data_IF_286811393654
#
_entry.id   IF_286811393654
#
_cell.length_a   1.000
_cell.length_b   1.000
_cell.length_c   1.000
_cell.angle_alpha   90.00
_cell.angle_beta   90.00
_cell.angle_gamma   90.00
#
_symmetry.space_group_name_H-M   'P 1'
#
loop_
_entity.id
_entity.type
_entity.pdbx_description
1 polymer ?
#
# COMPACT_ATOMS: atom_id res chain seq x y z
N UNK A 1 8.33 3.31 -20.39
CA UNK A 1 9.72 3.89 -19.63
C UNK A 1 9.67 3.74 -18.33
N UNK A 2 8.79 4.14 -17.32
CA UNK A 2 8.84 4.20 -15.48
C UNK A 2 8.60 2.54 -15.44
N UNK A 3 8.23 1.76 -15.80
CA UNK A 3 8.29 0.39 -15.65
C UNK A 3 9.45 -0.15 -16.00
N UNK A 4 10.13 -0.35 -17.11
CA UNK A 4 11.49 -0.58 -17.51
C UNK A 4 12.37 -0.18 -16.51
N UNK A 5 12.64 1.30 -16.55
CA UNK A 5 13.62 1.87 -15.78
C UNK A 5 13.51 1.31 -13.96
N UNK A 6 12.49 0.74 -13.54
CA UNK A 6 12.00 0.05 -12.32
C UNK A 6 12.19 -1.21 -12.42
N UNK A 7 12.22 -1.93 -13.31
CA UNK A 7 12.44 -3.63 -13.50
C UNK A 7 14.08 -3.42 -13.57
N UNK A 8 14.72 -2.78 -14.23
CA UNK A 8 16.71 -3.00 -14.63
C UNK A 8 17.07 -2.70 -13.36
N UNK A 9 16.52 -1.37 -12.38
CA UNK A 9 17.39 -0.53 -11.39
C UNK A 9 16.94 -2.10 -9.93
N UNK A 10 16.21 -2.59 -10.40
CA UNK A 10 15.48 -3.61 -9.31
C UNK A 10 16.37 -5.30 -9.53
N UNK A 11 16.79 -5.36 -10.79
CA UNK A 11 17.21 -6.79 -11.62
C UNK A 11 18.20 -7.00 -10.21
N UNK A 12 18.80 -6.83 -9.45
CA UNK A 12 20.27 -7.29 -8.16
C UNK A 12 19.38 -7.81 -7.20
N UNK A 13 17.99 -7.35 -7.07
CA UNK A 13 17.20 -8.11 -5.80
C UNK A 13 17.01 -9.96 -5.92
N UNK A 14 17.46 -10.19 -7.58
CA UNK A 14 17.02 -11.84 -7.89
C UNK A 14 18.13 -12.36 -7.26
N UNK A 15 19.35 -11.61 -6.52
CA UNK A 15 20.31 -12.53 -5.63
C UNK A 15 20.25 -13.06 -4.48
N UNK A 16 18.90 -12.27 -3.81
CA UNK A 16 18.20 -11.84 -2.66
C UNK A 16 17.63 -13.50 -2.09
N UNK A 17 17.77 -13.63 -0.94
CA UNK A 17 17.32 -14.69 0.45
C UNK A 17 15.84 -14.32 0.98
N UNK A 18 15.41 -15.58 1.86
CA UNK A 18 13.97 -15.17 2.37
C UNK A 18 14.70 -14.41 4.01
N UNK A 19 14.03 -13.76 4.46
CA UNK A 19 14.19 -12.91 5.61
C UNK A 19 13.17 -12.42 6.26
N UNK A 20 13.31 -12.57 7.94
CA UNK A 20 11.95 -12.07 8.62
C UNK A 20 10.87 -13.01 8.55
N UNK A 21 9.91 -12.75 8.60
CA UNK A 21 8.56 -12.55 8.25
C UNK A 21 8.72 -13.92 7.25
N UNK A 22 9.24 -13.84 6.11
CA UNK A 22 9.28 -14.89 4.94
C UNK A 22 9.21 -16.12 5.52
N UNK A 23 9.73 -16.74 6.60
CA UNK A 23 10.12 -17.67 7.09
C UNK A 23 8.54 -18.56 7.79
N UNK A 24 7.73 -17.66 8.10
CA UNK A 24 6.74 -17.90 8.82
C UNK A 24 5.54 -17.65 7.69
N UNK A 25 5.30 -16.62 7.01
CA UNK A 25 3.96 -16.45 6.07
C UNK A 25 4.56 -17.01 4.78
N UNK A 26 5.77 -17.66 4.38
CA UNK A 26 6.00 -17.99 3.00
C UNK A 26 6.45 -19.57 3.18
N UNK A 27 7.93 -19.84 3.89
CA UNK A 27 8.86 -20.98 3.78
C UNK A 27 8.02 -22.40 4.74
N UNK A 28 7.56 -21.69 5.87
CA UNK A 28 7.02 -22.66 6.99
C UNK A 28 5.48 -23.25 6.85
N UNK A 29 4.99 -22.05 6.38
CA UNK A 29 3.20 -21.52 6.36
C UNK A 29 2.80 -23.10 5.48
N UNK A 30 2.33 -24.13 6.35
CA UNK A 30 1.25 -24.93 5.55
C UNK A 30 0.24 -24.28 4.44
N UNK A 31 -0.56 -23.37 4.76
CA UNK A 31 -1.39 -23.21 4.18
C UNK A 31 -0.56 -22.66 2.43
N UNK A 32 0.44 -21.75 2.43
CA UNK A 32 1.44 -21.90 1.33
C UNK A 32 1.41 -23.00 0.77
N UNK A 33 2.19 -24.28 1.54
CA UNK A 33 2.69 -24.99 1.18
C UNK A 33 1.98 -26.49 0.49
N UNK A 34 0.86 -26.21 1.31
CA UNK A 34 -0.16 -26.88 0.92
C UNK A 34 -1.54 -26.15 1.39
N UNK A 35 -2.35 -25.57 0.50
CA UNK A 35 -3.52 -25.05 0.74
C UNK A 35 -4.53 -26.39 0.78
N UNK A 36 -5.55 -26.36 1.26
CA UNK A 36 -6.83 -27.08 1.44
C UNK A 36 -7.36 -26.80 0.50
N UNK A 37 -7.19 -25.59 -0.15
CA UNK A 37 -8.16 -24.93 -1.57
C UNK A 37 -7.75 -23.56 -1.95
N UNK A 38 -8.16 -22.77 -2.73
CA UNK A 38 -8.08 -21.21 -3.25
C UNK A 38 -8.94 -20.43 -1.88
N UNK A 39 -10.29 -21.12 -1.87
CA UNK A 39 -10.81 -20.09 -1.14
C UNK A 39 -10.42 -20.34 0.65
N UNK A 40 -9.43 -21.00 0.50
CA UNK A 40 -9.60 -21.02 1.89
C UNK A 40 -8.20 -19.91 2.89
N UNK A 41 -7.90 -19.19 1.85
CA UNK A 41 -7.35 -17.87 2.34
C UNK A 41 -8.13 -16.81 2.67
N UNK A 42 -9.66 -16.80 1.70
CA UNK A 42 -10.57 -15.74 2.25
C UNK A 42 -11.38 -15.97 3.53
N UNK A 43 -11.58 -17.63 4.13
CA UNK A 43 -12.16 -18.19 5.44
C UNK A 43 -11.60 -18.48 6.71
N UNK A 44 -10.39 -18.40 6.48
CA UNK A 44 -9.04 -18.65 7.61
C UNK A 44 -8.01 -17.66 7.95
N UNK A 45 -8.32 -16.78 8.77
CA UNK A 45 -7.39 -16.10 8.84
C UNK A 45 -5.93 -16.37 10.12
N UNK A 46 -6.10 -17.61 9.83
CA UNK A 46 -5.07 -18.74 10.36
C UNK A 46 -3.91 -18.69 9.18
N UNK A 47 -4.45 -18.84 8.05
CA UNK A 47 -3.83 -18.95 7.23
C UNK A 47 -2.74 -18.02 7.03
N UNK A 48 -2.66 -16.87 7.43
CA UNK A 48 -1.60 -15.78 7.61
C UNK A 48 -0.46 -16.18 7.86
N UNK A 49 -0.23 -16.60 9.24
CA UNK A 49 1.40 -17.14 9.90
C UNK A 49 1.18 -18.63 10.54
N UNK A 50 2.10 -19.31 10.24
CA UNK A 50 1.92 -20.76 10.79
C UNK A 50 3.18 -20.65 12.13
N UNK A 51 2.69 -18.84 13.13
CA UNK A 51 3.10 -18.53 14.52
C UNK A 51 1.83 -19.34 15.27
N UNK A 52 0.30 -18.94 14.59
CA UNK A 52 -0.80 -19.63 15.43
C UNK A 52 -1.73 -18.65 16.06
N UNK A 53 -0.98 -16.91 15.76
CA UNK A 53 -1.93 -15.92 16.35
C UNK A 53 -2.48 -14.99 14.91
N UNK A 54 -3.62 -15.06 14.39
CA UNK A 54 -3.60 -14.46 13.33
C UNK A 54 -4.26 -12.95 13.96
N UNK A 55 -3.50 -12.29 13.73
CA UNK A 55 -3.52 -10.50 14.21
C UNK A 55 -3.79 -9.57 12.82
N UNK A 56 -3.56 -10.49 11.47
CA UNK A 56 -3.73 -10.05 10.30
C UNK A 56 -4.57 -10.56 9.33
N UNK A 57 -5.17 -9.93 8.64
CA UNK A 57 -6.22 -10.73 7.62
C UNK A 57 -5.53 -10.25 6.38
N UNK A 58 -5.01 -11.07 5.52
CA UNK A 58 -4.33 -10.54 4.18
C UNK A 58 -4.38 -11.53 2.71
N UNK A 59 -5.85 -11.87 2.54
CA UNK A 59 -5.87 -13.43 1.95
C UNK A 59 -5.53 -13.34 0.36
N UNK A 60 -5.20 -11.58 -0.22
CA UNK A 60 -4.95 -11.83 -1.50
C UNK A 60 -2.90 -12.02 -1.55
N UNK A 61 -2.60 -11.82 -0.53
CA UNK A 61 -1.67 -11.63 -0.21
C UNK A 61 -0.79 -13.38 -0.38
N UNK A 62 -1.74 -13.99 0.40
CA UNK A 62 -1.32 -15.35 0.96
C UNK A 62 -1.95 -16.27 -0.61
N UNK A 63 -2.89 -15.99 -1.12
CA UNK A 63 -3.53 -16.61 -2.39
C UNK A 63 -2.08 -16.24 -3.17
N UNK A 64 -1.57 -14.86 -3.71
CA UNK A 64 -0.23 -14.72 -4.44
C UNK A 64 0.98 -15.51 -3.67
N UNK A 65 1.28 -15.73 -2.87
CA UNK A 65 2.25 -17.08 -2.37
C UNK A 65 2.21 -18.40 -2.40
N UNK A 66 1.16 -18.56 -2.25
CA UNK A 66 0.43 -19.71 -2.94
C UNK A 66 0.68 -20.20 -4.35
N UNK A 67 0.06 -19.45 -4.99
CA UNK A 67 -0.03 -19.37 -6.34
C UNK A 67 2.08 -19.39 -7.23
N UNK A 68 2.65 -18.30 -6.12
CA UNK A 68 3.83 -18.26 -6.74
C UNK A 68 4.39 -19.73 -6.10
N UNK A 69 4.17 -20.20 -5.66
CA UNK A 69 5.00 -21.65 -4.86
C UNK A 69 4.62 -22.66 -5.52
N UNK A 70 3.84 -22.85 -6.78
CA UNK A 70 3.43 -23.58 -7.76
C UNK A 70 4.51 -23.54 -8.85
N UNK A 71 5.29 -22.43 -8.95
CA UNK A 71 5.86 -22.13 -10.41
C UNK A 71 7.39 -21.97 -9.40
N UNK A 72 7.45 -21.25 -8.77
CA UNK A 72 8.71 -21.29 -8.19
C UNK A 72 9.56 -22.46 -6.74
N UNK A 73 8.64 -22.75 -6.26
CA UNK A 73 8.86 -24.04 -5.14
C UNK A 73 9.91 -23.41 -4.20
N UNK A 74 11.25 -23.94 -3.93
CA UNK A 74 12.38 -23.10 -3.65
C UNK A 74 13.13 -21.95 -4.12
N UNK A 75 12.98 -21.97 -5.80
CA UNK A 75 13.88 -20.82 -6.35
C UNK A 75 13.83 -19.36 -5.95
N UNK A 76 13.95 -19.05 -5.20
CA UNK A 76 13.97 -17.54 -4.41
C UNK A 76 14.20 -16.35 -5.65
N UNK A 77 14.81 -16.83 -6.48
CA UNK A 77 14.97 -15.76 -7.30
C UNK A 77 13.76 -15.60 -8.19
N UNK A 78 12.65 -16.66 -8.66
CA UNK A 78 11.59 -16.43 -9.45
C UNK A 78 10.49 -15.92 -7.97
N UNK A 79 10.95 -15.92 -6.79
CA UNK A 79 9.84 -14.86 -5.88
C UNK A 79 9.93 -13.84 -5.78
N UNK A 80 11.16 -13.13 -5.91
CA UNK A 80 12.13 -11.73 -6.00
C UNK A 80 11.44 -11.38 -7.40
N UNK A 81 11.71 -12.01 -8.42
CA UNK A 81 10.63 -11.53 -10.12
C UNK A 81 9.57 -11.09 -10.01
N UNK A 82 8.21 -11.72 -9.35
CA UNK A 82 7.05 -11.48 -9.11
C UNK A 82 7.31 -9.65 -7.95
N UNK A 83 8.12 -9.78 -7.04
CA UNK A 83 8.25 -8.43 -6.67
C UNK A 83 8.97 -7.35 -7.17
N UNK A 84 10.04 -7.16 -8.26
CA UNK A 84 10.44 -6.82 -8.77
C UNK A 84 9.16 -6.56 -10.01
N UNK A 85 8.65 -7.32 -11.00
CA UNK A 85 7.55 -6.89 -11.45
C UNK A 85 6.34 -6.21 -11.16
N UNK A 86 5.86 -6.57 -9.83
CA UNK A 86 4.80 -5.67 -9.36
C UNK A 86 5.03 -4.54 -9.13
N UNK A 87 6.68 -4.20 -8.61
CA UNK A 87 7.15 -2.77 -8.37
C UNK A 87 7.36 -1.79 -9.53
N UNK A 88 7.88 -2.69 -10.96
CA UNK A 88 7.59 -1.81 -12.38
C UNK A 88 6.23 -1.64 -12.25
N UNK A 89 5.34 -2.76 -12.30
CA UNK A 89 4.01 -2.59 -12.15
C UNK A 89 3.70 -0.99 -11.67
N UNK A 90 3.75 -1.06 -10.24
CA UNK A 90 3.43 0.79 -9.26
C UNK A 90 4.24 1.65 -10.40
N UNK A 91 5.16 1.60 -10.33
CA UNK A 91 6.05 2.73 -11.04
C UNK A 91 5.54 3.23 -12.51
N UNK A 92 5.13 2.45 -13.32
CA UNK A 92 3.68 2.07 -14.26
C UNK A 92 2.46 3.19 -13.96
N UNK A 93 1.84 2.52 -13.12
CA UNK A 93 0.91 2.62 -12.95
C UNK A 93 0.90 4.64 -12.57
N UNK A 94 1.80 4.87 -11.68
CA UNK A 94 2.27 6.03 -10.97
C UNK A 94 2.63 7.09 -11.84
N UNK A 95 3.49 6.68 -12.85
CA UNK A 95 3.48 7.71 -14.30
C UNK A 95 2.65 7.96 -14.63
N UNK A 96 1.24 6.83 -14.85
CA UNK A 96 -0.08 6.97 -15.54
C UNK A 96 -0.92 8.33 -14.90
N UNK A 97 -0.47 8.20 -13.46
CA UNK A 97 -1.66 8.73 -12.38
C UNK A 97 -1.08 10.18 -12.45
N UNK A 98 0.34 10.40 -12.63
CA UNK A 98 1.24 11.67 -12.29
C UNK A 98 0.57 12.11 -13.81
N UNK A 99 0.81 11.60 -14.69
CA UNK A 99 0.27 12.06 -16.25
C UNK A 99 -0.84 12.29 -16.36
N UNK A 100 -2.27 11.88 -15.78
CA UNK A 100 -3.54 12.33 -15.80
C UNK A 100 -3.35 13.47 -14.95
N UNK A 101 -2.41 13.57 -13.67
CA UNK A 101 -2.85 15.16 -12.71
C UNK A 101 -2.43 16.05 -13.02
N UNK A 102 -1.06 15.83 -13.74
CA UNK A 102 -0.22 17.18 -14.11
C UNK A 102 -0.35 17.56 -15.36
N UNK A 103 -0.85 16.84 -16.48
CA UNK A 103 -0.68 16.78 -18.02
C UNK A 103 0.49 17.68 -18.47
N UNK A 104 1.44 17.09 -18.05
CA UNK A 104 2.56 17.46 -18.45
C UNK A 104 3.81 16.24 -18.64
N UNK A 105 3.80 15.52 -19.30
CA UNK A 105 4.84 14.49 -19.60
C UNK A 105 6.15 14.29 -19.00
N UNK A 106 6.62 15.63 -19.18
CA UNK A 106 8.33 15.79 -18.51
C UNK A 106 8.10 15.43 -17.08
N UNK A 107 7.24 16.35 -16.37
CA UNK A 107 7.16 16.26 -15.32
C UNK A 107 6.71 14.67 -14.47
N UNK A 108 5.47 14.31 -15.09
CA UNK A 108 4.91 12.77 -14.77
C UNK A 108 6.70 12.17 -14.94
N UNK A 109 7.08 12.29 -16.01
CA UNK A 109 8.41 11.31 -16.65
C UNK A 109 9.74 11.46 -15.30
N UNK A 110 9.82 12.80 -15.09
CA UNK A 110 10.97 12.91 -13.83
C UNK A 110 10.25 12.00 -12.81
N UNK A 111 8.83 12.46 -12.17
CA UNK A 111 8.28 11.86 -11.51
C UNK A 111 8.09 10.51 -11.05
N UNK A 112 8.13 9.51 -12.05
CA UNK A 112 7.80 7.99 -12.60
C UNK A 112 9.28 7.77 -12.25
N UNK A 113 10.12 8.38 -12.81
CA UNK A 113 11.55 7.76 -12.57
C UNK A 113 12.49 7.66 -11.39
N UNK A 114 11.55 8.99 -10.67
CA UNK A 114 11.75 9.14 -8.62
C UNK A 114 11.44 7.74 -8.28
N UNK A 115 10.07 7.86 -8.47
CA UNK A 115 9.64 6.44 -7.83
C UNK A 115 10.16 5.08 -8.41
N UNK A 116 10.73 5.04 -9.45
CA UNK A 116 11.19 3.93 -10.25
C UNK A 116 12.75 3.55 -9.40
N UNK A 117 13.49 3.93 -9.09
CA UNK A 117 15.22 4.22 -8.39
C UNK A 117 14.86 4.22 -7.60
N UNK A 118 14.11 5.16 -6.44
CA UNK A 118 13.58 5.05 -4.84
C UNK A 118 14.50 4.31 -3.97
N UNK A 119 15.51 4.48 -3.56
CA UNK A 119 16.41 3.30 -2.52
C UNK A 119 15.40 2.90 -1.36
N UNK A 120 14.95 3.76 -0.68
CA UNK A 120 13.54 3.44 0.26
C UNK A 120 12.60 2.54 -0.22
N UNK A 121 12.59 2.40 -1.74
CA UNK A 121 11.65 1.35 -1.63
C UNK A 121 11.87 -0.22 -2.34
N UNK A 122 13.83 -0.16 -1.59
CA UNK A 122 14.37 -1.37 -1.75
C UNK A 122 13.78 -2.59 -0.95
N UNK A 123 13.15 -1.76 0.25
CA UNK A 123 12.75 -2.76 1.01
C UNK A 123 10.89 -3.39 0.74
N UNK A 124 10.54 -2.94 0.12
CA UNK A 124 9.56 -3.74 -0.28
C UNK A 124 9.37 -4.71 -1.66
N UNK A 125 10.81 -4.84 -2.27
CA UNK A 125 11.07 -4.82 -3.71
C UNK A 125 11.90 -6.64 -2.69
N UNK A 126 12.95 -6.33 -2.00
CA UNK A 126 13.81 -7.25 -1.60
C UNK A 126 13.11 -8.70 -0.12
N UNK A 127 12.61 -7.65 0.59
CA UNK A 127 11.62 -8.15 1.47
C UNK A 127 10.17 -9.01 0.62
N UNK A 128 10.25 -10.18 0.60
CA UNK A 128 8.99 -11.46 0.22
C UNK A 128 8.11 -10.75 0.94
N UNK A 129 7.86 -10.97 2.35
CA UNK A 129 7.02 -10.71 2.78
C UNK A 129 6.32 -9.12 2.61
N UNK A 130 6.72 -8.30 2.18
CA UNK A 130 6.33 -7.03 1.90
C UNK A 130 5.74 -7.09 0.86
N UNK A 131 5.23 -7.67 0.11
CA UNK A 131 4.70 -8.06 -1.58
C UNK A 131 3.50 -7.27 -0.99
N UNK A 132 2.60 -7.83 0.09
CA UNK A 132 0.93 -6.99 0.49
C UNK A 132 1.10 -5.78 0.24
N UNK A 133 2.50 -4.89 0.57
CA UNK A 133 2.72 -3.98 0.43
C UNK A 133 2.37 -3.58 -1.45
N UNK A 134 3.27 -4.14 -2.08
CA UNK A 134 3.51 -4.07 -3.83
C UNK A 134 1.69 -4.17 -3.95
N UNK A 135 1.27 -5.31 -3.75
CA UNK A 135 -0.41 -5.67 -4.10
C UNK A 135 -1.12 -4.39 -3.95
N UNK A 136 -0.93 -3.82 -2.49
CA UNK A 136 -1.87 -2.82 -2.33
C UNK A 136 -1.86 -1.55 -3.19
N UNK A 137 -0.32 -0.67 -3.13
CA UNK A 137 -0.24 -0.20 -4.04
C UNK A 137 -0.75 -0.70 -5.06
N UNK A 138 -0.71 -1.38 -6.06
CA UNK A 138 -1.02 -1.76 -6.98
C UNK A 138 -2.54 -1.09 -7.48
N UNK A 139 -3.45 -2.09 -6.74
CA UNK A 139 -4.70 -2.31 -6.29
C UNK A 139 -5.03 -0.73 -5.80
N UNK A 140 -4.73 0.25 -5.34
CA UNK A 140 -4.98 1.71 -4.47
C UNK A 140 -4.09 2.49 -5.55
N UNK A 141 -3.31 2.42 -7.04
CA UNK A 141 -3.05 3.04 -7.95
C UNK A 141 -4.22 3.07 -8.84
N UNK A 142 -4.78 1.70 -9.14
CA UNK A 142 -5.67 1.19 -10.52
C UNK A 142 -6.78 1.95 -9.85
N UNK A 143 -7.35 1.76 -8.44
CA UNK A 143 -8.62 2.34 -8.28
C UNK A 143 -8.66 4.06 -8.54
N UNK A 144 -7.36 4.53 -7.98
CA UNK A 144 -7.64 6.07 -7.83
C UNK A 144 -7.76 6.14 -10.08
N UNK A 145 -7.09 5.67 -10.41
CA UNK A 145 -6.88 6.02 -12.13
C UNK A 145 -8.42 5.58 -12.53
N UNK A 146 -8.92 4.28 -12.44
CA UNK A 146 -10.59 4.23 -12.45
C UNK A 146 -11.45 5.14 -12.03
N UNK A 147 -11.61 5.65 -10.75
CA UNK A 147 -11.91 6.95 -10.09
C UNK A 147 -12.11 8.06 -11.15
N UNK A 148 -10.75 7.91 -11.39
CA UNK A 148 -10.51 9.81 -12.01
C UNK A 148 -11.44 9.30 -14.06
N UNK A 149 -10.71 8.37 -14.25
CA UNK A 149 -11.35 8.18 -15.68
C UNK A 149 -13.14 8.07 -15.34
N UNK A 150 -13.54 7.98 -14.52
CA UNK A 150 -15.16 7.96 -14.15
C UNK A 150 -15.89 9.71 -14.22
N UNK A 151 -14.88 10.36 -14.11
CA UNK A 151 -15.03 12.05 -14.66
C UNK A 151 -15.36 11.98 -15.67
N UNK A 152 -15.01 11.58 -16.56
CA UNK A 152 -14.94 12.01 -18.00
C UNK A 152 -16.25 11.29 -18.82
N UNK A 153 -17.04 10.22 -18.24
CA UNK A 153 -18.03 9.03 -18.16
C UNK A 153 -19.39 9.66 -17.90
N UNK A 154 -20.31 9.11 -18.97
CA UNK A 154 -21.67 9.37 -18.47
C UNK A 154 -22.31 7.73 -18.36
N UNK A 155 -23.63 8.25 -18.01
CA UNK A 155 -24.63 6.63 -17.88
C UNK A 155 -23.56 5.45 -17.46
N UNK A 156 -23.79 4.23 -17.95
CA UNK A 156 -23.25 2.77 -17.24
C UNK A 156 -21.96 2.72 -17.27
N UNK A 157 -21.11 3.67 -18.50
CA UNK A 157 -19.90 3.20 -18.46
C UNK A 157 -19.22 4.42 -17.10
N UNK A 158 -19.61 5.30 -16.65
CA UNK A 158 -19.86 5.94 -15.12
C UNK A 158 -19.87 5.06 -13.61
N UNK A 159 -20.79 4.43 -13.37
CA UNK A 159 -20.95 3.37 -12.71
C UNK A 159 -20.12 2.20 -12.81
N UNK A 160 -19.60 1.33 -13.81
CA UNK A 160 -18.46 0.77 -14.21
C UNK A 160 -17.40 1.08 -13.64
N UNK A 161 -16.83 2.02 -13.81
CA UNK A 161 -15.45 2.71 -13.75
C UNK A 161 -15.50 3.03 -11.94
N UNK A 162 -16.40 3.41 -11.43
CA UNK A 162 -16.71 3.93 -9.84
C UNK A 162 -16.84 2.05 -9.17
N UNK A 163 -17.47 1.25 -9.94
CA UNK A 163 -17.84 -0.43 -9.46
C UNK A 163 -16.03 -0.74 -9.45
N UNK A 164 -15.44 -0.29 -10.94
CA UNK A 164 -14.08 -1.21 -10.87
C UNK A 164 -13.05 -0.59 -9.82
N UNK A 165 -13.14 1.01 -9.27
CA UNK A 165 -12.29 1.66 -8.46
C UNK A 165 -12.40 0.91 -6.98
N UNK A 166 -13.80 0.42 -6.63
CA UNK A 166 -14.22 0.15 -5.35
C UNK A 166 -13.64 -1.11 -5.27
N UNK A 167 -13.86 -2.26 -6.36
CA UNK A 167 -13.35 -3.18 -6.41
C UNK A 167 -11.49 -3.31 -6.20
N UNK A 168 -11.01 -2.45 -6.83
CA UNK A 168 -9.88 -2.05 -6.47
C UNK A 168 -9.55 -2.06 -5.36
N UNK A 169 -9.86 -0.88 -4.53
CA UNK A 169 -10.00 -0.94 -3.22
C UNK A 169 -9.78 -1.49 -2.21
N UNK A 170 -10.81 -2.34 -2.62
CA UNK A 170 -11.37 -3.95 -1.34
C UNK A 170 -10.34 -4.86 -1.95
N UNK A 171 -9.41 -5.12 -3.44
CA UNK A 171 -8.37 -5.62 -3.25
C UNK A 171 -7.49 -5.26 -2.57
N UNK A 172 -6.87 -4.10 -2.70
CA UNK A 172 -5.73 -3.56 -1.96
C UNK A 172 -6.03 -4.01 -0.42
N UNK A 173 -7.36 -3.87 0.19
CA UNK A 173 -7.62 -3.89 1.80
C UNK A 173 -7.23 -4.87 1.72
N UNK A 174 -7.48 -6.03 1.22
CA UNK A 174 -7.49 -7.69 1.33
C UNK A 174 -5.89 -8.18 1.61
N UNK A 175 -5.30 -6.99 0.41
CA UNK A 175 -3.78 -7.46 0.13
C UNK A 175 -2.77 -6.71 1.56
N UNK A 176 -3.22 -5.46 1.81
CA UNK A 176 -2.54 -4.93 2.90
C UNK A 176 -3.35 -3.94 3.87
N UNK A 177 -3.36 -3.60 4.97
CA UNK A 177 -4.20 -2.59 5.39
C UNK A 177 -4.08 -0.85 4.85
N UNK A 178 -2.77 -0.48 4.09
CA UNK A 178 -2.47 0.41 3.80
C UNK A 178 -3.41 0.93 2.80
N UNK A 179 -4.08 0.18 2.13
CA UNK A 179 -4.81 0.45 1.08
C UNK A 179 -6.27 1.51 2.03
N UNK A 180 -6.14 1.32 3.21
CA UNK A 180 -7.34 2.37 4.14
C UNK A 180 -6.97 3.92 3.36
N UNK A 181 -6.03 4.33 3.11
CA UNK A 181 -5.78 5.59 2.85
C UNK A 181 -6.83 6.19 1.61
N UNK A 182 -7.30 5.27 0.86
CA UNK A 182 -8.24 5.02 -0.42
C UNK A 182 -8.67 6.15 -0.80
N UNK A 183 -10.18 6.40 0.46
CA UNK A 183 -11.13 7.17 0.18
C UNK A 183 -10.55 8.66 0.94
N UNK A 184 -9.45 8.50 1.39
CA UNK A 184 -8.85 10.06 1.71
C UNK A 184 -7.95 10.18 0.38
N UNK A 185 -7.56 9.36 -0.10
CA UNK A 185 -6.38 10.06 -1.61
C UNK A 185 -7.93 10.32 -2.78
N UNK A 186 -8.68 9.68 -2.44
CA UNK A 186 -9.79 10.04 -3.65
C UNK A 186 -10.42 11.69 -3.02
N UNK A 187 -10.92 11.94 -1.90
CA UNK A 187 -11.11 13.28 -1.18
C UNK A 187 -9.87 14.37 -2.09
N UNK A 188 -8.75 13.99 -1.73
CA UNK A 188 -7.84 14.96 -1.52
C UNK A 188 -7.69 15.43 -3.03
N UNK A 189 -7.54 14.22 -3.54
CA UNK A 189 -7.81 14.52 -5.00
C UNK A 189 -9.02 15.36 -5.95
N UNK A 190 -10.05 15.11 -5.72
CA UNK A 190 -11.24 16.17 -5.31
C UNK A 190 -10.92 17.34 -5.16
N UNK A 191 -10.77 17.74 -3.77
CA UNK A 191 -9.88 19.01 -3.34
C UNK A 191 -9.05 20.08 -4.01
N UNK A 192 -7.88 18.95 -4.25
CA UNK A 192 -6.75 19.77 -4.73
C UNK A 192 -6.91 20.20 -6.54
N UNK A 193 -7.74 19.24 -6.88
CA UNK A 193 -7.36 19.01 -8.95
C UNK A 193 -8.46 20.22 -8.81
N UNK A 194 -9.88 20.62 -8.06
CA UNK A 194 -10.43 20.87 -8.82
C UNK A 194 -10.52 22.44 -8.21
N UNK A 195 -9.33 22.65 -8.05
CA UNK A 195 -9.21 24.29 -7.15
C UNK A 195 -10.03 23.86 -6.10
N UNK A 196 -10.64 23.75 -4.94
CA UNK A 196 -11.31 24.19 -4.00
C UNK A 196 -12.96 24.12 -4.52
N UNK A 197 -13.27 24.06 -5.68
CA UNK A 197 -14.49 24.05 -6.07
C UNK A 197 -15.34 22.76 -5.56
N UNK A 198 -15.65 22.39 -4.78
CA UNK A 198 -16.65 21.19 -4.50
C UNK A 198 -17.84 20.57 -5.28
N UNK A 199 -17.51 20.07 -5.82
CA UNK A 199 -18.76 19.04 -7.25
C UNK A 199 -19.43 18.45 -6.20
N UNK A 200 -20.45 18.93 -5.53
CA UNK A 200 -21.46 17.95 -4.79
C UNK A 200 -21.70 16.80 -5.73
N UNK A 201 -21.49 16.53 -6.68
CA UNK A 201 -22.28 15.26 -7.83
C UNK A 201 -21.53 14.19 -7.24
N UNK A 202 -19.71 14.82 -6.53
CA UNK A 202 -18.94 13.20 -5.92
C UNK A 202 -19.19 12.80 -4.29
N UNK A 203 -20.10 14.18 -3.66
CA UNK A 203 -20.40 13.46 -2.33
C UNK A 203 -20.86 12.00 -2.69
N UNK A 204 -21.99 11.30 -2.71
CA UNK A 204 -22.30 9.64 -3.28
C UNK A 204 -21.06 8.80 -3.35
N UNK A 205 -20.37 9.51 -4.62
CA UNK A 205 -19.03 8.40 -4.87
C UNK A 205 -18.25 7.97 -3.63
N UNK A 206 -17.97 9.22 -2.96
CA UNK A 206 -17.06 9.37 -1.79
C UNK A 206 -17.51 8.44 -0.66
N UNK A 207 -19.29 8.59 -0.62
CA UNK A 207 -19.87 7.98 0.40
C UNK A 207 -20.13 6.84 0.04
N UNK A 208 -20.07 6.28 -0.77
CA UNK A 208 -19.49 4.79 -1.22
C UNK A 208 -18.38 4.51 -1.05
N UNK A 209 -17.28 5.12 -1.05
CA UNK A 209 -15.90 4.59 -0.31
C UNK A 209 -15.62 4.63 0.97
N UNK A 210 -16.33 5.79 1.18
CA UNK A 210 -16.09 5.55 2.77
C UNK A 210 -16.92 4.16 3.65
N UNK A 211 -18.12 4.17 3.09
CA UNK A 211 -19.11 3.07 3.77
C UNK A 211 -18.38 1.66 3.26
N UNK A 212 -17.64 1.20 2.34
CA UNK A 212 -16.57 0.18 1.76
C UNK A 212 -15.65 -0.05 2.88
N UNK A 213 -14.87 1.68 3.44
CA UNK A 213 -13.86 1.56 4.60
C UNK A 213 -14.72 1.03 5.40
N UNK A 214 -15.77 1.67 6.15
CA UNK A 214 -16.72 1.06 7.53
C UNK A 214 -16.43 -0.28 7.57
N UNK A 215 -17.48 -0.48 6.30
CA UNK A 215 -17.77 -2.38 6.06
C UNK A 215 -16.30 -3.40 6.31
N UNK A 216 -15.32 -2.70 5.85
CA UNK A 216 -14.19 -3.33 5.97
C UNK A 216 -13.35 -3.74 7.34
N UNK A 217 -14.03 -2.38 8.01
CA UNK A 217 -13.84 -2.59 10.14
C UNK A 217 -14.38 -3.38 10.09
N UNK A 218 -15.85 -2.91 10.11
CA UNK A 218 -16.91 -4.04 10.46
C UNK A 218 -15.71 -5.39 10.19
N UNK A 219 -15.93 -6.09 9.05
CA UNK A 219 -15.57 -7.26 9.14
C UNK A 219 -14.27 -7.52 9.64
N UNK A 220 -13.33 -6.58 9.78
CA UNK A 220 -12.22 -6.74 10.94
C UNK A 220 -12.72 -7.08 12.77
N UNK A 221 -13.42 -6.19 12.78
CA UNK A 221 -14.15 -6.25 14.26
C UNK A 221 -14.55 -7.78 14.41
N UNK A 222 -15.05 -8.14 13.40
CA UNK A 222 -16.24 -9.86 13.51
C UNK A 222 -15.56 -10.50 13.58
N UNK A 223 -14.20 -10.56 12.88
CA UNK A 223 -12.95 -11.58 12.78
C UNK A 223 -11.82 -12.06 14.59
N UNK A 224 -11.23 -10.12 14.90
CA UNK A 224 -10.55 -10.25 15.87
C UNK A 224 -10.74 -9.86 16.74
N UNK A 225 -11.78 -9.59 16.83
CA UNK A 225 -12.65 -8.35 18.42
C UNK A 225 -11.79 -7.42 18.08
N UNK A 226 -11.21 -6.82 17.49
CA UNK A 226 -10.20 -5.42 17.16
C UNK A 226 -10.21 -4.87 16.25
N UNK A 227 -9.82 -3.90 16.31
CA UNK A 227 -9.31 -2.67 15.22
C UNK A 227 -8.21 -2.62 15.15
N UNK A 228 -7.56 -2.94 15.81
CA UNK A 228 -5.85 -2.38 16.15
C UNK A 228 -5.30 -3.87 16.63
N UNK A 229 -3.91 -3.94 17.43
CA UNK A 229 -3.24 -4.81 17.68
C UNK A 229 -3.61 -5.37 19.42
N UNK A 230 -3.71 -6.35 19.64
CA UNK A 230 -3.47 -7.15 20.81
C UNK A 230 -2.64 -7.31 21.63
N UNK A 231 -1.48 -7.09 20.78
CA UNK A 231 0.18 -7.32 21.52
C UNK A 231 0.65 -6.04 22.07
N UNK A 232 0.28 -4.73 21.63
CA UNK A 232 1.09 -3.40 22.35
C UNK A 232 -0.29 -2.31 22.06
N UNK A 233 -1.36 -2.07 22.44
CA UNK A 233 -2.35 -1.29 22.38
C UNK A 233 -1.73 0.20 22.75
N UNK A 234 -1.34 0.83 22.13
CA UNK A 234 -1.13 2.33 22.20
C UNK A 234 -2.22 3.35 22.24
N UNK A 235 -2.52 4.28 23.53
CA UNK A 235 -3.65 5.29 23.49
C UNK A 235 -3.84 6.38 22.09
N UNK A 236 -4.81 6.48 21.82
CA UNK A 236 -5.00 7.30 19.85
C UNK A 236 -3.69 8.23 20.04
N UNK A 237 -3.94 9.26 21.14
CA UNK A 237 -2.95 10.64 20.96
C UNK A 237 -1.62 9.88 20.59
N UNK A 238 -1.23 9.28 21.28
CA UNK A 238 0.65 8.96 21.36
C UNK A 238 1.20 8.01 19.97
N UNK A 239 -0.11 7.23 19.57
CA UNK A 239 -0.17 6.79 18.22
C UNK A 239 -0.05 7.97 17.12
N UNK A 240 -1.01 8.78 17.07
CA UNK A 240 -0.98 9.87 16.15
C UNK A 240 0.25 10.92 16.35
N UNK A 241 0.60 10.94 17.37
CA UNK A 241 1.97 11.55 17.50
C UNK A 241 3.35 10.91 17.05
N UNK A 242 3.30 9.77 17.44
CA UNK A 242 4.26 8.81 16.52
C UNK A 242 4.21 8.30 15.11
N UNK A 243 3.26 8.44 14.61
CA UNK A 243 2.70 8.70 13.31
C UNK A 243 2.86 9.91 12.36
N UNK A 244 2.70 10.50 12.93
CA UNK A 244 3.27 12.55 12.67
C UNK A 244 4.82 12.02 12.82
N UNK A 245 5.52 11.86 13.65
CA UNK A 245 7.44 11.60 13.86
C UNK A 245 7.52 10.86 12.47
N UNK A 246 6.97 10.12 12.47
CA UNK A 246 7.22 8.64 11.28
C UNK A 246 7.46 9.19 10.13
N UNK A 247 6.27 10.01 9.31
CA UNK A 247 5.80 10.45 8.07
C UNK A 247 7.26 11.57 7.98
N UNK A 248 8.03 12.19 8.58
CA UNK A 248 9.16 13.03 8.84
C UNK A 248 10.22 11.96 8.31
N UNK A 249 10.56 10.79 9.10
CA UNK A 249 11.30 9.90 8.74
C UNK A 249 11.41 9.41 7.86
N UNK A 250 10.16 9.04 7.21
CA UNK A 250 10.00 8.37 6.16
C UNK A 250 10.49 9.41 4.57
N UNK A 251 9.95 10.51 4.91
CA UNK A 251 10.14 11.84 4.16
C UNK A 251 11.47 12.27 3.72
N UNK A 252 12.65 12.32 5.18
CA UNK A 252 14.04 12.79 5.04
C UNK A 252 14.24 11.34 4.23
N UNK A 253 14.37 10.08 4.54
CA UNK A 253 14.45 8.26 4.03
C UNK A 253 14.31 8.53 2.56
N UNK A 254 13.54 9.40 2.30
CA UNK A 254 12.98 9.24 0.30
C UNK A 254 14.18 10.82 -0.39
N UNK A 255 15.02 11.44 0.04
CA UNK A 255 16.09 12.24 -0.14
C UNK A 255 17.33 11.96 0.41
N UNK A 256 17.15 11.16 1.71
CA UNK A 256 18.65 11.05 2.44
C UNK A 256 18.36 9.27 2.52
N UNK A 257 18.75 8.68 1.80
CA UNK A 257 18.96 6.97 2.13
C UNK A 257 19.97 6.74 2.62
N UNK A 258 20.50 6.85 3.69
CA UNK A 258 21.66 6.50 4.01
C UNK A 258 21.35 5.52 5.64
N UNK A 259 21.73 4.21 5.77
CA UNK A 259 21.52 3.81 6.88
C UNK A 259 20.06 3.37 7.01
N UNK A 260 18.87 2.69 5.91
CA UNK A 260 17.77 2.12 5.57
C UNK A 260 17.95 0.66 6.63
N UNK A 261 16.93 0.99 7.57
CA UNK A 261 16.53 -0.26 8.42
C UNK A 261 15.52 -0.63 8.25
N UNK A 262 15.03 -2.04 8.16
CA UNK A 262 14.21 -2.89 7.97
C UNK A 262 13.17 -2.02 9.02
N UNK A 263 13.37 -2.12 10.20
CA UNK A 263 13.03 -1.45 11.70
C UNK A 263 13.50 -0.30 11.92
N UNK A 264 13.22 1.16 11.45
CA UNK A 264 13.84 1.98 11.73
C UNK A 264 13.67 2.32 13.64
N UNK A 265 14.83 2.67 14.49
CA UNK A 265 14.32 2.59 15.51
C UNK A 265 14.28 4.21 16.06
N UNK A 266 12.68 4.73 15.76
CA UNK A 266 12.29 5.69 16.19
C UNK A 266 12.07 6.30 17.58
N UNK A 267 12.78 7.30 18.31
CA UNK A 267 12.59 7.07 19.68
C UNK A 267 11.11 7.34 20.12
N UNK A 268 10.94 6.46 20.91
CA UNK A 268 9.41 6.54 21.67
C UNK A 268 9.03 7.71 22.33
N UNK A 269 10.00 9.00 21.77
CA UNK A 269 9.43 10.27 21.88
C UNK A 269 8.17 10.71 21.89
N UNK A 270 7.31 10.53 22.54
CA UNK A 270 5.56 11.00 21.93
C UNK A 270 4.91 12.55 22.53
N UNK A 271 6.27 13.41 22.68
CA UNK A 271 6.27 14.72 23.43
C UNK A 271 5.53 15.85 22.08
N UNK A 272 5.05 16.84 22.27
CA UNK A 272 4.77 17.70 21.15
C UNK A 272 5.34 19.06 21.15
N UNK A 273 6.61 18.57 22.67
CA UNK A 273 7.95 19.25 22.75
C UNK A 273 8.99 18.70 21.66
N UNK A 274 9.09 17.39 21.06
CA UNK A 274 10.17 16.74 20.43
C UNK A 274 10.01 17.49 19.12
N UNK A 275 11.55 18.23 18.85
CA UNK A 275 12.05 18.70 17.58
C UNK A 275 11.57 18.08 16.00
N UNK A 276 11.62 17.26 16.10
CA UNK A 276 10.99 16.17 15.33
C UNK A 276 9.24 15.90 14.67
N UNK A 277 8.53 16.08 15.76
CA UNK A 277 7.39 16.03 15.61
C UNK A 277 6.76 17.83 15.14
N UNK A 278 6.87 18.57 15.87
CA UNK A 278 7.22 20.18 15.75
C UNK A 278 7.63 20.22 14.29
N UNK A 279 8.87 19.63 13.26
CA UNK A 279 9.25 19.84 12.18
C UNK A 279 8.44 19.52 11.14
N UNK A 280 7.67 17.89 11.71
CA UNK A 280 6.56 17.17 11.23
C UNK A 280 5.51 18.02 10.90
N UNK A 281 4.66 18.62 11.74
CA UNK A 281 3.35 19.19 11.67
C UNK A 281 3.78 20.60 10.91
N UNK A 282 4.86 21.29 11.42
CA UNK A 282 4.94 22.58 10.28
C UNK A 282 4.84 22.49 8.84
N UNK A 283 5.75 21.23 8.80
CA UNK A 283 5.47 20.99 7.10
C UNK A 283 4.21 20.85 6.96
N UNK A 284 3.63 19.86 7.17
CA UNK A 284 2.36 19.49 7.25
C UNK A 284 1.24 20.73 7.15
N UNK A 285 1.57 21.58 7.56
CA UNK A 285 1.06 22.52 7.98
C UNK A 285 1.47 23.67 6.42
N UNK A 286 2.60 23.76 6.00
CA UNK A 286 3.09 24.57 4.83
C UNK A 286 2.83 24.14 3.84
N UNK A 287 2.73 22.77 3.52
CA UNK A 287 2.38 22.40 2.30
C UNK A 287 0.66 21.89 2.73
N UNK A 288 -0.05 22.61 2.99
CA UNK A 288 -1.39 22.59 3.37
C UNK A 288 -2.26 23.89 2.62
N UNK A 289 -1.18 25.39 2.59
CA UNK A 289 -1.29 26.18 2.47
C UNK A 289 -1.02 26.68 1.16
N UNK A 290 0.06 26.20 0.94
CA UNK A 290 0.86 25.96 -0.67
C UNK A 290 -0.29 25.73 -1.86
#
# INVERSE_FOLDING_TARGET
MAFALAFLAYLPALQGSFHFDDFHHIVNNPAVRNPPGWFYFFTNPESFSSLGKPTLFRPLTMLSFALNRLVAENQVSIWLLVNVLLHALNAGLFFLLLLRWQKDYVLALLGGAFFSVGAVLSQPVNYLSNRATLLATAFVLLGLLFDRASLAASGPGKLLRVAAALVFFWLGLLSKEIAAVFPGLVLLEDLFLTQGKRDRSRFPINAVYWLGFGLFLWMRWMMFDTLGSHLKPRPVPENLLFQAKAVWVYLLNIFYPIHLVVLPQTSHSASLHDFQIILALTALVLVSVL
#
